data_IF_205582436559
#
_entry.id   IF_205582436559
#
_cell.length_a   1.000
_cell.length_b   1.000
_cell.length_c   1.000
_cell.angle_alpha   90.00
_cell.angle_beta   90.00
_cell.angle_gamma   90.00
#
_symmetry.space_group_name_H-M   'P 1'
#
loop_
_entity.id
_entity.type
_entity.pdbx_description
1 polymer ?
#
# COMPACT_ATOMS: atom_id res chain seq x y z
N UNK A 1 -22.49 -0.81 -3.00
CA UNK A 1 -21.80 0.10 -1.73
C UNK A 1 -21.45 0.85 -2.28
N UNK A 2 -21.54 2.56 -2.12
CA UNK A 2 -20.26 3.61 -3.02
C UNK A 2 -19.49 3.53 -2.75
N UNK A 3 -18.48 3.87 -3.85
CA UNK A 3 -17.06 3.77 -3.35
C UNK A 3 -16.93 4.68 -2.04
N UNK A 4 -17.69 6.30 -1.98
CA UNK A 4 -17.86 6.75 -0.99
C UNK A 4 -18.49 6.29 0.08
N UNK A 5 -18.76 5.12 0.67
CA UNK A 5 -19.47 4.99 1.54
C UNK A 5 -20.91 5.19 2.07
N UNK A 6 -21.28 5.80 0.92
CA UNK A 6 -22.78 6.45 1.00
C UNK A 6 -23.85 5.25 0.86
N UNK A 7 -24.78 5.03 1.59
CA UNK A 7 -25.57 4.06 1.76
C UNK A 7 -27.05 4.35 1.35
N UNK A 8 -27.23 5.67 1.32
CA UNK A 8 -28.85 6.34 1.41
C UNK A 8 -28.43 6.71 -0.39
N UNK A 9 -29.49 6.16 -0.78
CA UNK A 9 -29.88 7.12 -2.76
C UNK A 9 -30.27 8.35 -2.20
N UNK A 10 -30.85 8.87 -1.66
CA UNK A 10 -31.60 10.56 -1.53
C UNK A 10 -30.12 11.26 -1.28
N UNK A 11 -29.35 11.06 -0.51
CA UNK A 11 -28.00 11.33 -0.05
C UNK A 11 -27.35 11.79 -1.58
N UNK A 12 -27.15 10.16 -2.23
CA UNK A 12 -25.96 10.74 -3.37
C UNK A 12 -26.91 11.59 -4.34
N UNK A 13 -28.40 11.74 -4.69
CA UNK A 13 -29.35 12.30 -5.89
C UNK A 13 -29.08 13.29 -5.65
N UNK A 14 -29.20 14.29 -4.10
CA UNK A 14 -29.19 15.61 -3.84
C UNK A 14 -27.46 15.81 -3.94
N UNK A 15 -26.25 15.63 -4.13
CA UNK A 15 -24.70 15.37 -4.07
C UNK A 15 -24.53 16.33 -5.17
N UNK A 16 -23.87 17.54 -4.83
CA UNK A 16 -23.23 18.60 -5.90
C UNK A 16 -22.27 17.85 -6.14
N UNK A 17 -21.73 18.28 -7.46
CA UNK A 17 -20.57 17.80 -8.26
C UNK A 17 -19.38 18.15 -7.43
N UNK A 18 -19.23 19.65 -6.94
CA UNK A 18 -18.52 20.01 -5.87
C UNK A 18 -18.27 19.42 -4.81
N UNK A 19 -19.25 18.88 -3.86
CA UNK A 19 -19.43 18.46 -2.86
C UNK A 19 -19.15 16.72 -3.10
N UNK A 20 -19.35 15.90 -4.65
CA UNK A 20 -18.87 14.72 -4.83
C UNK A 20 -17.07 14.80 -5.06
N UNK A 21 -16.69 15.81 -5.69
CA UNK A 21 -15.23 15.87 -5.61
C UNK A 21 -14.53 16.27 -4.44
N UNK A 22 -14.47 17.04 -3.71
CA UNK A 22 -14.14 17.25 -2.49
C UNK A 22 -14.47 15.89 -1.21
N UNK A 23 -15.46 15.02 -1.39
CA UNK A 23 -15.57 13.47 -0.47
C UNK A 23 -14.52 12.65 -1.27
N UNK A 24 -14.35 12.87 -2.98
CA UNK A 24 -13.06 11.78 -3.48
C UNK A 24 -12.21 12.25 -3.03
N UNK A 25 -11.71 13.32 -3.01
CA UNK A 25 -10.42 14.34 -2.53
C UNK A 25 -10.07 13.57 -1.34
N UNK A 26 -10.85 13.34 -0.22
CA UNK A 26 -10.84 12.78 1.09
C UNK A 26 -10.44 11.85 0.98
N UNK A 27 -11.36 10.49 -0.34
CA UNK A 27 -11.26 9.43 0.00
C UNK A 27 -9.95 9.14 -0.67
N UNK A 28 -9.03 9.65 -1.62
CA UNK A 28 -7.87 9.31 -2.07
C UNK A 28 -7.09 9.32 -0.99
N UNK A 29 -7.21 10.84 -0.03
CA UNK A 29 -5.71 10.42 1.00
C UNK A 29 -6.20 9.30 2.26
N UNK A 30 -7.72 8.84 2.63
CA UNK A 30 -7.73 8.06 3.36
C UNK A 30 -7.28 6.23 2.69
N UNK A 31 -7.53 6.38 1.38
CA UNK A 31 -6.85 4.91 0.79
C UNK A 31 -5.32 5.38 0.65
N UNK A 32 -4.61 6.35 0.61
CA UNK A 32 -3.37 6.18 0.64
C UNK A 32 -2.72 5.89 1.83
N UNK A 33 -3.57 6.69 3.37
CA UNK A 33 -2.94 6.30 4.25
C UNK A 33 -3.26 4.56 4.70
N UNK A 34 -4.26 4.14 4.43
CA UNK A 34 -4.79 2.82 4.56
C UNK A 34 -3.53 1.94 3.96
N UNK A 35 -3.29 1.78 2.68
CA UNK A 35 -2.36 1.16 1.70
C UNK A 35 -1.09 1.46 2.54
N UNK A 36 -0.48 2.82 3.39
CA UNK A 36 1.11 2.76 3.77
C UNK A 36 0.84 2.13 5.35
N UNK A 37 -0.38 2.10 6.06
CA UNK A 37 -0.45 0.75 7.50
C UNK A 37 -0.62 -0.10 7.05
N UNK A 38 -1.19 -0.67 6.40
CA UNK A 38 -0.77 -1.77 5.35
C UNK A 38 0.28 -2.70 5.08
N UNK A 39 1.29 -1.49 4.43
CA UNK A 39 3.11 -2.07 4.18
C UNK A 39 3.20 -2.09 5.67
N UNK A 40 3.45 -0.96 6.24
CA UNK A 40 4.06 -0.94 7.72
C UNK A 40 3.63 -2.43 8.76
N UNK A 41 2.37 -2.84 8.59
CA UNK A 41 1.98 -3.91 9.24
C UNK A 41 2.49 -5.09 8.64
N UNK A 42 2.99 -5.24 7.43
CA UNK A 42 3.48 -6.32 6.76
C UNK A 42 5.07 -6.36 7.24
N UNK A 43 5.29 -5.41 7.17
CA UNK A 43 6.93 -5.09 7.79
C UNK A 43 6.65 -5.60 9.01
N UNK A 44 6.26 -5.36 9.96
CA UNK A 44 6.25 -5.47 11.29
C UNK A 44 5.67 -6.96 11.33
N UNK A 45 4.87 -7.63 10.67
CA UNK A 45 5.04 -8.93 10.83
C UNK A 45 6.11 -10.01 10.43
N UNK A 46 6.82 -9.46 9.08
CA UNK A 46 8.50 -9.64 8.79
C UNK A 46 8.96 -9.53 9.87
N UNK A 47 9.55 -8.67 10.52
CA UNK A 47 10.33 -8.40 11.72
C UNK A 47 10.17 -9.09 12.85
N UNK A 48 9.13 -9.44 13.10
CA UNK A 48 8.39 -10.27 14.13
C UNK A 48 8.43 -11.91 14.21
N UNK A 49 8.08 -11.95 12.39
CA UNK A 49 8.59 -13.53 12.44
C UNK A 49 10.09 -13.39 12.21
N UNK A 50 11.24 -12.90 11.78
CA UNK A 50 12.75 -12.71 12.04
C UNK A 50 12.81 -12.78 13.49
N UNK A 51 12.09 -14.00 14.25
CA UNK A 51 12.83 -13.82 15.70
C UNK A 51 13.90 -15.19 15.47
N UNK A 52 14.79 -14.37 15.78
CA UNK A 52 16.31 -14.97 16.51
C UNK A 52 16.84 -16.68 16.10
N UNK A 53 18.02 -15.99 14.90
CA UNK A 53 18.48 -17.08 14.57
C UNK A 53 20.16 -16.98 15.64
N UNK A 54 19.73 -18.23 16.98
CA UNK A 54 21.12 -17.79 17.73
C UNK A 54 21.99 -19.17 17.11
N UNK A 55 22.47 -19.20 15.99
CA UNK A 55 23.56 -20.23 15.77
C UNK A 55 24.74 -19.79 14.56
N UNK A 56 25.40 -19.93 14.55
CA UNK A 56 26.98 -19.57 14.53
C UNK A 56 27.46 -19.92 13.00
N UNK A 57 27.93 -19.02 11.87
CA UNK A 57 29.12 -18.80 10.95
C UNK A 57 29.03 -19.04 9.46
N UNK A 58 27.63 -19.82 8.82
CA UNK A 58 27.86 -20.13 7.66
C UNK A 58 26.81 -18.99 6.67
N UNK A 59 26.85 -17.80 7.05
CA UNK A 59 25.90 -16.72 6.90
C UNK A 59 25.31 -16.54 4.84
N UNK A 60 24.78 -16.78 4.13
CA UNK A 60 24.07 -15.93 3.08
C UNK A 60 23.49 -14.67 3.76
N UNK A 61 23.95 -13.64 3.43
CA UNK A 61 23.53 -12.26 3.56
C UNK A 61 22.33 -12.53 2.23
N UNK A 62 21.48 -12.78 2.89
CA UNK A 62 20.08 -12.20 1.97
C UNK A 62 19.49 -10.90 2.76
N UNK A 63 19.73 -10.23 1.69
CA UNK A 63 19.48 -8.23 1.94
C UNK A 63 17.83 -8.55 1.28
N UNK A 64 17.11 -7.73 2.58
CA UNK A 64 15.57 -7.53 1.63
C UNK A 64 15.53 -6.55 0.60
N UNK A 65 15.27 -6.22 -0.58
CA UNK A 65 15.18 -5.31 -1.45
C UNK A 65 14.42 -3.94 -1.10
N UNK A 66 13.72 -4.33 -0.18
CA UNK A 66 13.12 -3.24 0.79
C UNK A 66 13.06 -2.91 2.26
N UNK A 67 13.82 -2.02 3.05
CA UNK A 67 13.44 -2.13 4.69
C UNK A 67 12.09 -1.92 5.32
N UNK A 68 11.87 -0.61 4.43
CA UNK A 68 10.40 -0.05 5.50
C UNK A 68 9.37 0.31 3.94
N UNK A 69 8.14 -0.01 5.35
CA UNK A 69 7.06 0.95 4.20
C UNK A 69 6.98 2.09 3.00
N UNK A 70 8.16 3.20 3.27
CA UNK A 70 8.19 4.41 2.82
C UNK A 70 8.98 3.80 1.40
N UNK A 71 10.05 2.82 1.64
CA UNK A 71 10.71 2.43 0.36
C UNK A 71 9.52 1.52 -0.62
N UNK A 72 8.39 1.06 -0.53
CA UNK A 72 7.23 0.58 -1.22
C UNK A 72 6.29 2.02 -1.73
N UNK A 73 5.94 2.48 -1.01
CA UNK A 73 4.94 3.57 -0.91
C UNK A 73 5.55 4.63 -0.24
N UNK A 74 6.07 5.67 -0.75
CA UNK A 74 6.51 7.00 -0.59
C UNK A 74 5.31 7.85 0.03
N UNK A 75 5.42 7.87 1.24
CA UNK A 75 4.08 8.37 1.69
C UNK A 75 4.19 10.03 1.75
N UNK A 76 5.42 10.88 2.03
CA UNK A 76 5.14 12.39 2.05
C UNK A 76 5.03 12.48 0.53
N UNK A 77 6.03 11.66 -0.77
CA UNK A 77 5.49 12.04 -2.25
C UNK A 77 4.19 12.06 -2.41
N UNK A 78 3.41 11.07 -2.10
CA UNK A 78 2.36 10.42 -2.36
C UNK A 78 1.02 12.28 -1.70
N UNK A 79 1.64 12.19 -1.03
CA UNK A 79 0.74 13.76 -0.39
C UNK A 79 0.88 14.53 -1.28
N UNK A 80 2.16 14.63 -1.63
CA UNK A 80 2.56 16.35 -2.56
C UNK A 80 1.87 15.56 -3.65
N UNK A 81 1.65 14.34 -3.82
CA UNK A 81 1.55 14.11 -5.81
C UNK A 81 -0.23 14.43 -5.35
N UNK A 82 -1.08 13.88 -4.87
CA UNK A 82 -2.12 13.88 -4.47
C UNK A 82 -2.94 15.77 -4.73
N UNK A 83 -1.85 16.43 -3.59
CA UNK A 83 -2.23 17.98 -3.90
C UNK A 83 -2.06 18.19 -5.22
N UNK A 84 -1.19 17.65 -6.09
CA UNK A 84 -1.12 18.47 -7.64
C UNK A 84 -1.85 17.90 -8.04
N UNK A 85 -3.02 16.75 -7.76
CA UNK A 85 -4.26 16.03 -8.76
C UNK A 85 -3.49 14.99 -9.32
N UNK A 86 -2.09 13.90 -9.04
CA UNK A 86 -1.83 12.95 -9.38
C UNK A 86 -1.89 12.11 -8.76
N UNK A 87 -2.18 10.64 -9.52
CA UNK A 87 -2.42 9.50 -8.86
C UNK A 87 -1.22 9.23 -7.98
N UNK A 88 -1.49 8.29 -6.57
CA UNK A 88 -1.00 7.62 -6.09
C UNK A 88 0.47 6.50 -6.72
N UNK A 89 1.20 6.91 -6.45
CA UNK A 89 2.37 5.93 -7.19
C UNK A 89 3.35 5.15 -6.17
N UNK A 90 3.67 3.89 -7.02
CA UNK A 90 4.62 2.85 -6.12
C UNK A 90 5.79 2.75 -6.58
N UNK A 91 6.87 2.50 -6.12
CA UNK A 91 8.44 2.47 -6.24
C UNK A 91 8.35 1.45 -7.52
N UNK A 92 9.16 1.71 -8.37
CA UNK A 92 9.02 1.05 -10.04
C UNK A 92 9.62 -0.53 -9.94
N UNK A 93 10.57 -0.24 -8.66
CA UNK A 93 11.20 -1.66 -8.54
C UNK A 93 9.94 -2.84 -7.37
N UNK A 94 9.40 -2.22 -6.63
CA UNK A 94 7.95 -2.87 -5.83
C UNK A 94 6.97 -3.52 -6.86
N UNK A 95 6.56 -2.68 -7.93
CA UNK A 95 5.77 -3.43 -8.59
C UNK A 95 5.94 -5.04 -9.67
N UNK A 96 7.66 -4.68 -9.79
CA UNK A 96 7.50 -6.05 -10.85
C UNK A 96 8.24 -6.92 -9.52
N UNK A 97 8.61 -6.91 -8.29
CA UNK A 97 8.83 -8.00 -7.28
C UNK A 97 7.05 -8.20 -7.28
N UNK A 98 6.27 -7.93 -7.20
CA UNK A 98 4.94 -8.22 -6.93
C UNK A 98 4.50 -9.30 -7.92
N UNK A 99 4.98 -8.61 -9.10
CA UNK A 99 4.47 -10.14 -10.26
C UNK A 99 5.67 -11.02 -10.46
N UNK A 100 6.62 -10.80 -9.46
CA UNK A 100 7.59 -12.19 -9.29
C UNK A 100 7.04 -12.94 -8.29
N UNK A 101 6.81 -12.43 -7.23
CA UNK A 101 6.01 -13.18 -6.49
C UNK A 101 5.30 -14.05 -6.54
N UNK A 102 4.03 -13.48 -7.08
CA UNK A 102 2.77 -14.06 -7.37
C UNK A 102 2.84 -14.95 -8.39
N UNK A 103 3.99 -14.79 -9.31
CA UNK A 103 4.47 -16.28 -10.08
C UNK A 103 4.64 -17.35 -9.78
N UNK A 104 5.92 -17.10 -8.41
CA UNK A 104 6.63 -18.01 -7.43
C UNK A 104 5.38 -18.66 -6.78
N UNK A 105 4.36 -18.04 -6.49
CA UNK A 105 3.69 -18.79 -5.15
C UNK A 105 2.39 -19.84 -6.56
N UNK A 106 2.48 -19.29 -7.81
CA UNK A 106 1.51 -20.51 -8.31
C UNK A 106 1.69 -21.37 -8.74
N UNK A 107 3.37 -21.58 -9.08
CA UNK A 107 4.30 -22.78 -8.79
C UNK A 107 4.42 -23.85 -7.91
N UNK A 108 4.10 -23.30 -6.81
CA UNK A 108 4.58 -24.16 -5.31
C UNK A 108 3.14 -24.82 -5.17
N UNK A 109 2.14 -25.14 -5.62
CA UNK A 109 0.95 -25.51 -5.49
C UNK A 109 0.66 -26.69 -6.25
N UNK A 110 2.09 -27.57 -6.78
CA UNK A 110 1.89 -28.97 -7.46
C UNK A 110 2.47 -29.89 -6.53
#
# INVERSE_FOLDING_TARGET
>A
MSTLGITDLNVIEQMTLTEYNYRMYAKEYEMLTQEFERYKLAFAIRDAAATKNVGTENKPKEEYVFNNANDVLPYEENIQRLNEGKDIRFVANAMNTNHKIMNSLSYSRN
#
